data_IF_372733778828
#
_entry.id   IF_372733778828
#
_cell.length_a   1.000
_cell.length_b   1.000
_cell.length_c   1.000
_cell.angle_alpha   90.00
_cell.angle_beta   90.00
_cell.angle_gamma   90.00
#
_symmetry.space_group_name_H-M   'P 1'
#
loop_
_entity.id
_entity.type
_entity.pdbx_description
1 polymer ?
#
# COMPACT_ATOMS: atom_id res chain seq x y z
N UNK A 1 2.28 32.23 -27.06
CA UNK A 1 4.25 32.22 -27.41
C UNK A 1 4.37 31.00 -27.60
N UNK A 2 4.52 30.05 -28.83
CA UNK A 2 5.42 29.01 -28.94
C UNK A 2 5.21 28.09 -27.45
N UNK A 3 4.37 26.59 -27.10
CA UNK A 3 4.92 25.73 -26.89
C UNK A 3 5.46 24.84 -28.04
N UNK A 4 7.19 24.38 -27.06
CA UNK A 4 8.02 23.92 -28.40
C UNK A 4 8.39 22.32 -27.20
N UNK A 5 7.96 21.42 -27.79
CA UNK A 5 7.75 20.19 -27.44
C UNK A 5 9.21 19.72 -26.96
N UNK A 6 9.34 18.88 -26.29
CA UNK A 6 9.82 17.75 -25.70
C UNK A 6 9.75 17.16 -23.85
N UNK A 7 8.27 17.42 -23.82
CA UNK A 7 8.48 16.67 -22.10
C UNK A 7 8.47 15.36 -22.29
N UNK A 8 9.75 14.42 -22.34
CA UNK A 8 9.40 13.11 -22.40
C UNK A 8 8.58 12.73 -20.94
N UNK A 9 8.02 12.78 -20.46
CA UNK A 9 7.37 12.10 -19.81
C UNK A 9 7.15 11.07 -19.74
N UNK A 10 7.47 9.75 -20.13
CA UNK A 10 6.78 8.18 -19.71
C UNK A 10 6.22 8.01 -18.34
N UNK A 11 5.20 8.34 -18.27
CA UNK A 11 4.63 7.83 -17.34
C UNK A 11 3.74 6.57 -18.09
N UNK A 12 4.42 4.93 -17.49
CA UNK A 12 4.17 3.92 -18.31
C UNK A 12 3.10 3.60 -17.36
N UNK A 13 2.27 3.56 -17.80
CA UNK A 13 0.56 2.98 -17.56
C UNK A 13 0.78 1.70 -18.30
N UNK A 14 1.22 0.61 -17.28
CA UNK A 14 1.20 -0.54 -17.72
C UNK A 14 0.41 -1.49 -16.38
N UNK A 15 -0.11 -2.68 -16.17
CA UNK A 15 -0.18 -3.50 -15.31
C UNK A 15 0.84 -4.56 -15.49
N UNK A 16 1.49 -4.21 -14.33
CA UNK A 16 3.14 -5.04 -13.79
C UNK A 16 4.00 -4.84 -14.95
N UNK A 17 5.01 -4.38 -15.37
CA UNK A 17 6.12 -4.85 -16.39
C UNK A 17 6.93 -5.20 -14.98
N UNK A 18 7.63 -6.27 -15.89
CA UNK A 18 9.04 -7.40 -14.94
C UNK A 18 10.25 -6.47 -15.16
N UNK A 19 11.11 -6.77 -13.86
CA UNK A 19 12.37 -6.26 -13.87
C UNK A 19 13.05 -6.25 -15.34
N UNK A 20 12.86 -7.48 -15.62
CA UNK A 20 13.65 -7.83 -17.25
C UNK A 20 12.97 -6.60 -18.22
N UNK A 21 11.66 -6.48 -18.71
CA UNK A 21 10.76 -5.50 -19.14
C UNK A 21 11.42 -3.89 -19.06
N UNK A 22 11.51 -3.93 -17.87
CA UNK A 22 12.07 -2.01 -17.59
C UNK A 22 13.31 -2.13 -17.85
N UNK A 23 13.99 -3.37 -17.78
CA UNK A 23 15.68 -2.55 -17.72
C UNK A 23 15.37 -2.73 -19.75
N UNK A 24 14.83 -3.62 -20.54
CA UNK A 24 14.93 -3.73 -22.02
C UNK A 24 14.49 -2.13 -22.18
N UNK A 25 13.04 -1.48 -21.65
CA UNK A 25 12.92 -0.41 -22.08
C UNK A 25 13.66 0.72 -21.68
N UNK A 26 14.36 0.61 -20.29
CA UNK A 26 15.33 1.69 -20.01
C UNK A 26 16.42 2.03 -21.09
N UNK A 27 16.92 0.69 -21.65
CA UNK A 27 18.14 1.06 -22.98
C UNK A 27 17.56 0.96 -24.14
N UNK A 28 16.10 1.41 -24.53
CA UNK A 28 15.27 1.56 -25.52
C UNK A 28 14.89 2.97 -25.86
N UNK A 29 15.04 3.73 -24.32
CA UNK A 29 14.82 5.24 -24.39
C UNK A 29 15.97 6.06 -23.95
N UNK A 30 17.46 5.59 -24.32
CA UNK A 30 18.69 5.85 -23.48
C UNK A 30 18.55 6.37 -21.74
N UNK A 31 17.73 5.74 -20.86
CA UNK A 31 18.08 5.67 -20.00
C UNK A 31 18.94 5.43 -19.20
N UNK A 32 19.79 6.19 -18.75
CA UNK A 32 20.82 5.71 -17.97
C UNK A 32 20.29 5.03 -16.15
N UNK A 33 20.82 4.19 -16.24
CA UNK A 33 20.56 3.24 -15.12
C UNK A 33 21.76 3.12 -14.09
N UNK A 34 21.74 3.69 -12.62
CA UNK A 34 22.58 3.05 -11.96
C UNK A 34 22.60 3.06 -10.30
N UNK A 35 23.18 1.79 -10.49
CA UNK A 35 22.72 1.09 -9.19
C UNK A 35 23.61 0.75 -8.05
N UNK A 36 23.31 0.63 -7.00
CA UNK A 36 24.72 0.75 -5.76
C UNK A 36 25.05 2.03 -5.28
N UNK A 37 24.53 3.16 -5.95
CA UNK A 37 24.77 4.31 -5.25
C UNK A 37 23.74 4.75 -4.53
N UNK A 38 23.85 5.80 -3.36
CA UNK A 38 22.84 6.11 -2.28
C UNK A 38 22.91 7.49 -2.86
N UNK A 39 22.00 8.41 -2.99
CA UNK A 39 22.16 10.00 -3.10
C UNK A 39 21.97 10.27 -1.27
N UNK A 40 23.32 11.35 -1.24
CA UNK A 40 22.89 11.64 0.54
C UNK A 40 23.02 12.86 0.15
N UNK A 41 22.51 13.76 -0.94
CA UNK A 41 22.18 15.21 -0.56
C UNK A 41 21.50 15.96 -1.92
N UNK A 42 20.72 16.79 -2.18
CA UNK A 42 20.68 17.48 -3.01
C UNK A 42 20.77 19.19 -3.17
N UNK A 43 20.95 20.05 -3.79
CA UNK A 43 20.57 21.41 -3.96
C UNK A 43 20.20 21.94 -5.15
N UNK A 44 20.02 23.20 -5.32
CA UNK A 44 19.50 24.24 -6.18
C UNK A 44 20.55 24.99 -6.37
N UNK A 45 21.47 25.01 -8.04
CA UNK A 45 22.24 26.12 -8.01
C UNK A 45 22.10 27.76 -8.41
N UNK A 46 23.10 28.60 -8.95
CA UNK A 46 22.28 30.00 -9.38
C UNK A 46 21.59 30.09 -10.42
N UNK A 47 21.37 28.59 -10.90
CA UNK A 47 20.89 28.90 -12.61
C UNK A 47 19.43 28.27 -12.63
N UNK A 48 19.01 27.45 -11.04
CA UNK A 48 17.58 27.09 -10.99
C UNK A 48 17.54 25.36 -11.08
N UNK A 49 18.85 24.90 -11.30
CA UNK A 49 19.07 23.36 -11.49
C UNK A 49 19.13 22.32 -9.95
N UNK A 50 19.00 21.28 -10.15
CA UNK A 50 18.84 20.18 -9.61
C UNK A 50 20.58 19.99 -9.27
N UNK A 51 21.34 20.17 -8.70
CA UNK A 51 22.80 19.10 -8.20
C UNK A 51 22.45 18.15 -7.06
N UNK A 52 22.77 16.97 -7.32
CA UNK A 52 22.45 15.87 -6.54
C UNK A 52 23.16 15.23 -6.41
N UNK A 53 23.95 15.02 -4.95
CA UNK A 53 25.44 14.27 -4.67
C UNK A 53 24.83 12.72 -4.37
N UNK A 54 25.71 12.10 -5.08
CA UNK A 54 25.41 10.58 -5.18
C UNK A 54 27.04 9.66 -4.51
N UNK A 55 26.55 8.95 -4.05
CA UNK A 55 27.68 8.28 -2.86
C UNK A 55 27.96 6.56 -3.14
N UNK A 56 28.88 6.20 -3.33
CA UNK A 56 29.50 4.73 -3.36
C UNK A 56 30.04 3.92 -2.02
N UNK A 57 29.42 3.45 -1.08
CA UNK A 57 30.22 3.55 0.20
C UNK A 57 31.02 2.88 -0.21
N UNK A 58 31.46 2.22 -0.83
CA UNK A 58 32.44 0.63 -1.28
C UNK A 58 34.11 0.86 -1.53
N UNK A 59 33.75 2.07 -1.98
CA UNK A 59 35.31 2.95 -2.52
C UNK A 59 35.18 4.63 -2.19
N UNK A 60 34.79 4.89 -1.38
CA UNK A 60 34.82 6.76 -1.19
C UNK A 60 34.45 7.41 -2.34
N UNK A 61 33.76 7.24 -3.30
CA UNK A 61 33.29 7.97 -4.29
C UNK A 61 32.19 8.72 -4.09
N UNK A 62 32.50 10.08 -4.77
CA UNK A 62 31.48 11.11 -4.62
C UNK A 62 31.22 11.60 -6.15
N UNK A 63 30.14 11.47 -6.77
CA UNK A 63 29.61 12.09 -7.67
C UNK A 63 28.74 13.09 -7.61
N UNK A 64 28.29 14.26 -8.43
CA UNK A 64 27.65 15.02 -8.64
C UNK A 64 26.64 15.10 -10.25
N UNK A 65 25.37 15.14 -9.86
CA UNK A 65 24.20 15.16 -10.92
C UNK A 65 23.67 15.85 -10.94
N UNK A 66 23.85 17.01 -12.81
CA UNK A 66 22.76 18.07 -12.89
C UNK A 66 21.55 17.88 -13.66
N UNK A 67 20.42 18.10 -12.79
CA UNK A 67 18.83 17.99 -13.78
C UNK A 67 18.37 19.31 -13.96
N UNK A 68 17.71 19.38 -14.53
CA UNK A 68 16.39 20.32 -14.22
C UNK A 68 15.21 19.74 -13.89
N UNK A 69 15.12 18.81 -13.61
CA UNK A 69 13.74 18.01 -12.73
C UNK A 69 14.46 16.84 -12.13
N UNK A 70 13.61 16.81 -11.01
CA UNK A 70 13.95 15.31 -10.04
C UNK A 70 12.99 14.85 -10.08
N UNK A 71 12.57 13.55 -9.97
CA UNK A 71 11.54 12.27 -9.93
C UNK A 71 11.94 11.78 -8.37
N UNK A 72 11.37 11.68 -7.25
CA UNK A 72 11.79 11.58 -5.98
C UNK A 72 11.02 9.61 -5.93
N UNK A 73 11.62 8.93 -6.05
CA UNK A 73 10.65 7.64 -5.83
C UNK A 73 11.52 6.69 -4.85
N UNK A 74 11.56 6.83 -3.60
CA UNK A 74 12.30 6.43 -2.27
C UNK A 74 11.75 5.50 -1.32
N UNK A 75 10.22 5.03 -1.95
CA UNK A 75 9.73 3.79 -1.00
C UNK A 75 9.48 4.31 0.39
N UNK A 76 10.37 4.05 1.74
CA UNK A 76 10.02 4.04 2.94
C UNK A 76 11.53 4.51 3.34
N UNK A 77 12.05 4.80 2.58
CA UNK A 77 13.44 5.10 3.07
C UNK A 77 13.37 7.07 3.81
N UNK A 78 13.98 7.31 4.87
CA UNK A 78 14.02 8.72 5.43
C UNK A 78 14.56 9.38 4.58
N UNK A 79 15.95 9.26 3.99
CA UNK A 79 16.64 9.94 2.82
C UNK A 79 15.46 10.83 2.15
N UNK A 80 14.70 10.01 1.81
CA UNK A 80 13.59 10.57 0.52
C UNK A 80 12.74 12.06 1.38
N UNK A 81 12.40 11.40 2.59
CA UNK A 81 11.37 12.12 3.64
C UNK A 81 12.05 13.96 3.16
N UNK A 82 13.67 13.39 4.19
CA UNK A 82 14.16 14.38 4.14
C UNK A 82 14.35 15.04 2.98
N UNK A 83 15.11 14.98 2.15
CA UNK A 83 15.21 15.79 0.37
C UNK A 83 13.46 16.62 0.32
N UNK A 84 12.29 15.75 -0.02
CA UNK A 84 11.38 16.65 0.18
C UNK A 84 10.83 17.70 1.20
N UNK A 85 11.37 17.54 2.42
CA UNK A 85 11.39 18.75 3.34
C UNK A 85 12.06 19.87 2.81
N UNK A 86 13.03 19.56 2.77
CA UNK A 86 14.71 20.58 2.15
C UNK A 86 13.76 21.63 1.37
N UNK A 87 13.38 20.89 0.02
CA UNK A 87 12.98 21.66 -1.04
C UNK A 87 11.34 22.42 -0.85
N UNK A 88 11.20 22.45 0.70
CA UNK A 88 9.49 22.92 1.17
C UNK A 88 8.27 22.09 0.75
N UNK A 89 8.94 21.26 0.97
CA UNK A 89 7.11 20.09 1.15
C UNK A 89 6.91 19.90 2.44
N UNK A 90 5.70 19.52 2.90
CA UNK A 90 4.78 19.07 4.06
C UNK A 90 5.13 17.57 3.86
N UNK A 91 5.95 16.94 4.76
CA UNK A 91 5.76 15.40 5.19
C UNK A 91 4.23 14.93 6.06
N UNK A 92 3.63 14.34 5.59
CA UNK A 92 2.60 13.25 6.23
C UNK A 92 3.31 12.78 6.89
N UNK A 93 3.22 12.31 8.21
CA UNK A 93 3.94 11.31 8.97
C UNK A 93 3.37 9.49 8.68
N UNK A 94 4.29 8.94 8.00
CA UNK A 94 3.63 7.90 7.54
C UNK A 94 3.35 7.11 8.73
N UNK A 95 1.92 6.07 8.37
CA UNK A 95 1.25 5.12 9.37
C UNK A 95 0.77 3.68 8.89
N UNK A 96 1.91 2.63 9.50
CA UNK A 96 1.41 0.84 9.05
C UNK A 96 0.14 0.85 8.01
N UNK A 97 0.44 0.27 7.71
CA UNK A 97 -0.29 -0.41 6.08
C UNK A 97 -0.47 -1.74 5.94
N UNK A 98 -1.28 -2.77 4.96
CA UNK A 98 -1.19 -3.73 4.53
C UNK A 98 -0.80 -4.77 5.64
N UNK A 99 -1.50 -4.75 6.70
CA UNK A 99 -1.08 -5.88 7.59
C UNK A 99 -2.37 -6.58 8.15
N UNK A 100 -1.99 -7.57 8.79
CA UNK A 100 -2.72 -8.13 9.35
C UNK A 100 -4.15 -7.88 10.42
N UNK A 101 -5.06 -8.64 10.57
CA UNK A 101 -5.54 -8.22 12.04
C UNK A 101 -5.28 -9.26 13.15
N UNK A 102 -4.80 -8.88 13.78
CA UNK A 102 -4.55 -9.68 15.17
C UNK A 102 -6.10 -9.44 15.77
N UNK A 103 -6.57 -10.93 16.90
CA UNK A 103 -7.73 -10.93 16.72
C UNK A 103 -7.81 -12.25 18.32
N UNK A 104 -7.88 -11.53 19.09
CA UNK A 104 -7.99 -12.45 20.81
C UNK A 104 -9.40 -13.32 20.91
N UNK A 105 -9.61 -14.22 19.79
CA UNK A 105 -10.66 -14.81 19.66
C UNK A 105 -10.53 -16.48 19.56
N UNK A 106 -10.27 -16.49 20.84
CA UNK A 106 -10.14 -18.54 20.94
C UNK A 106 -10.85 -19.32 19.79
N UNK A 107 -11.82 -19.21 18.99
CA UNK A 107 -12.39 -19.67 17.89
C UNK A 107 -11.91 -19.71 16.76
N UNK A 108 -11.30 -18.45 16.21
CA UNK A 108 -10.03 -18.73 15.10
C UNK A 108 -8.72 -19.44 15.08
N UNK A 109 -8.50 -19.69 16.34
CA UNK A 109 -6.58 -21.09 16.61
C UNK A 109 -7.16 -22.33 15.92
N UNK A 110 -8.52 -22.92 16.15
CA UNK A 110 -8.77 -23.91 15.31
C UNK A 110 -9.03 -23.96 14.41
N UNK A 111 -8.92 -22.81 13.70
CA UNK A 111 -9.57 -22.19 12.27
C UNK A 111 -8.41 -21.62 11.50
N UNK A 112 -7.38 -21.82 12.00
CA UNK A 112 -5.62 -21.18 11.53
C UNK A 112 -5.96 -22.05 10.44
N UNK A 113 -5.54 -21.97 9.02
CA UNK A 113 -5.32 -22.13 7.60
C UNK A 113 -6.59 -22.10 6.68
N UNK A 114 -7.83 -22.04 7.53
CA UNK A 114 -9.06 -22.05 6.63
C UNK A 114 -9.21 -20.45 5.35
N UNK A 115 -9.50 -20.46 4.74
CA UNK A 115 -9.44 -19.53 3.31
C UNK A 115 -10.71 -19.94 3.19
N UNK A 116 -11.44 -18.46 2.68
CA UNK A 116 -13.15 -18.11 2.40
C UNK A 116 -12.11 -17.38 0.78
N UNK A 117 -12.82 -17.88 -0.44
CA UNK A 117 -12.45 -17.29 -1.47
C UNK A 117 -13.42 -16.00 -1.54
N UNK A 118 -14.27 -15.46 -0.94
CA UNK A 118 -15.56 -14.53 -1.11
C UNK A 118 -15.96 -14.23 0.28
N UNK A 119 -15.39 -13.04 1.28
CA UNK A 119 -16.12 -13.00 2.19
C UNK A 119 -16.61 -11.18 2.24
N UNK A 120 -17.36 -10.88 2.72
CA UNK A 120 -17.27 -8.99 2.93
C UNK A 120 -16.97 -9.09 4.58
N UNK A 121 -15.76 -8.02 4.40
CA UNK A 121 -15.31 -7.67 6.13
C UNK A 121 -15.72 -5.83 5.89
N UNK A 122 -15.97 -5.57 7.17
CA UNK A 122 -16.39 -4.38 7.89
C UNK A 122 -15.89 -3.91 9.05
N UNK A 123 -14.80 -2.83 8.82
CA UNK A 123 -14.59 -2.55 9.79
C UNK A 123 -15.21 -1.07 10.39
N UNK A 124 -15.57 -1.79 11.92
CA UNK A 124 -16.08 -0.40 12.64
C UNK A 124 -15.19 0.04 13.88
N UNK A 125 -15.12 1.22 14.06
CA UNK A 125 -14.20 2.39 14.91
C UNK A 125 -15.00 3.10 15.83
N UNK A 126 -14.99 3.07 16.70
CA UNK A 126 -15.74 3.91 17.93
C UNK A 126 -15.23 5.17 17.91
N UNK A 127 -15.74 6.14 16.83
CA UNK A 127 -14.91 7.63 16.59
C UNK A 127 -14.69 7.91 15.50
N UNK A 128 -15.45 7.17 14.09
CA UNK A 128 -15.43 8.06 12.89
C UNK A 128 -16.67 8.44 12.92
N UNK A 129 -16.51 10.05 12.49
CA UNK A 129 -17.44 11.41 12.12
C UNK A 129 -18.39 10.28 11.19
N UNK A 130 -19.72 10.44 11.22
CA UNK A 130 -20.14 10.12 10.46
C UNK A 130 -20.28 10.04 8.58
N UNK A 131 -19.55 11.24 8.25
CA UNK A 131 -18.94 11.39 7.11
C UNK A 131 -17.88 10.78 6.47
N UNK A 132 -17.06 9.50 7.12
CA UNK A 132 -16.05 9.18 6.67
C UNK A 132 -16.60 7.67 5.78
N UNK A 133 -16.00 7.33 5.02
CA UNK A 133 -16.27 6.52 3.59
C UNK A 133 -16.26 5.56 4.23
N UNK A 134 -17.28 4.25 4.30
CA UNK A 134 -17.62 3.00 4.94
C UNK A 134 -16.48 2.07 4.51
N UNK A 135 -15.56 1.81 5.49
CA UNK A 135 -14.66 0.67 5.60
C UNK A 135 -15.03 -0.70 5.57
N UNK A 136 -15.57 -1.11 3.94
CA UNK A 136 -16.19 -2.17 3.69
C UNK A 136 -15.23 -2.66 2.47
N UNK A 137 -14.92 -4.05 2.72
CA UNK A 137 -14.41 -5.16 1.56
C UNK A 137 -14.86 -6.37 1.39
N UNK A 138 -14.82 -6.62 -0.01
CA UNK A 138 -14.98 -8.08 0.09
C UNK A 138 -14.48 -8.46 -1.11
N UNK A 139 -13.59 -10.16 -0.42
CA UNK A 139 -12.76 -10.69 -1.80
C UNK A 139 -11.96 -11.98 -0.45
N UNK A 140 -11.34 -12.37 -0.89
CA UNK A 140 -10.62 -13.68 -0.18
C UNK A 140 -10.33 -13.37 1.02
N UNK A 141 -10.33 -14.17 1.93
CA UNK A 141 -9.75 -14.09 3.43
C UNK A 141 -9.27 -15.50 4.14
N UNK A 142 -8.33 -15.37 4.68
CA UNK A 142 -7.42 -16.34 5.19
C UNK A 142 -7.59 -16.37 7.10
N UNK A 143 -7.52 -17.28 7.77
CA UNK A 143 -7.82 -17.23 8.94
C UNK A 143 -6.55 -17.75 9.14
N UNK A 144 -5.91 -16.96 10.31
CA UNK A 144 -4.51 -17.70 10.86
C UNK A 144 -4.53 -17.57 12.41
N UNK A 145 -3.56 -18.22 12.81
CA UNK A 145 -3.59 -18.67 14.45
C UNK A 145 -3.36 -17.12 15.22
N UNK A 146 -3.28 -16.22 14.78
CA UNK A 146 -3.15 -14.90 15.26
C UNK A 146 -4.58 -14.00 15.43
N UNK A 147 -5.41 -14.37 14.10
CA UNK A 147 -6.18 -13.27 13.58
C UNK A 147 -6.70 -13.85 11.96
N UNK A 148 -6.58 -13.03 11.26
CA UNK A 148 -7.08 -12.66 10.31
C UNK A 148 -6.24 -12.07 9.31
N UNK A 149 -6.19 -13.02 7.69
CA UNK A 149 -5.07 -12.32 6.68
C UNK A 149 -6.06 -12.12 5.44
N UNK A 150 -5.89 -12.05 4.40
CA UNK A 150 -5.80 -11.88 2.57
C UNK A 150 -6.43 -10.87 2.55
N UNK A 151 -6.40 -10.78 1.07
CA UNK A 151 -6.43 -9.47 0.25
C UNK A 151 -7.70 -8.47 1.14
N UNK A 152 -8.60 -9.05 1.02
CA UNK A 152 -10.18 -8.14 2.47
C UNK A 152 -9.19 -7.53 3.50
N UNK A 153 -8.48 -8.56 4.08
CA UNK A 153 -7.99 -7.98 5.38
C UNK A 153 -7.45 -6.92 4.78
N UNK A 154 -5.80 -7.26 4.25
CA UNK A 154 -4.90 -6.15 3.78
C UNK A 154 -5.51 -4.88 3.30
N UNK A 155 -6.42 -5.10 2.57
CA UNK A 155 -7.21 -3.67 1.86
C UNK A 155 -7.37 -2.71 2.97
N UNK A 156 -8.71 -3.75 4.02
CA UNK A 156 -9.36 -3.05 4.96
C UNK A 156 -7.93 -1.95 5.80
N UNK A 157 -6.89 -2.66 6.42
CA UNK A 157 -5.99 -1.95 6.73
C UNK A 157 -5.25 -0.89 6.26
N UNK A 158 -4.99 -1.21 4.51
CA UNK A 158 -4.43 0.38 3.79
C UNK A 158 -5.51 1.57 3.92
N UNK A 159 -6.56 1.28 3.61
CA UNK A 159 -8.04 1.87 3.81
C UNK A 159 -8.03 2.65 4.61
N UNK A 160 -8.42 2.07 6.10
CA UNK A 160 -8.46 2.36 7.13
C UNK A 160 -7.04 2.96 7.67
N UNK A 161 -5.94 3.23 7.68
CA UNK A 161 -4.79 2.82 7.93
C UNK A 161 -4.66 4.23 8.96
N UNK A 162 -5.33 5.44 8.76
CA UNK A 162 -5.30 6.49 9.36
C UNK A 162 -5.88 6.45 10.72
N UNK A 163 -7.58 6.04 10.57
CA UNK A 163 -8.05 5.81 11.51
C UNK A 163 -8.31 4.46 12.42
N UNK A 164 -7.38 3.17 12.09
CA UNK A 164 -6.90 2.33 12.99
C UNK A 164 -5.67 3.25 13.71
N UNK A 165 -4.95 3.84 12.70
CA UNK A 165 -3.54 5.02 13.68
C UNK A 165 -3.97 5.49 15.21
N UNK A 166 -5.06 6.37 14.64
CA UNK A 166 -6.17 7.39 15.58
C UNK A 166 -6.41 6.58 17.51
N UNK A 167 -6.99 5.70 16.51
CA UNK A 167 -7.88 4.99 17.50
C UNK A 167 -6.56 3.24 18.34
N UNK A 168 -5.89 3.80 18.11
CA UNK A 168 -4.55 2.50 18.66
C UNK A 168 -4.51 1.16 18.18
N UNK A 169 -4.95 1.22 16.91
CA UNK A 169 -5.24 0.12 16.55
C UNK A 169 -6.51 -1.15 17.27
N UNK A 170 -7.79 -0.05 17.89
CA UNK A 170 -8.70 -1.16 18.85
C UNK A 170 -9.90 -0.71 17.52
N UNK A 171 -10.43 -1.80 17.04
CA UNK A 171 -11.70 -1.60 15.81
C UNK A 171 -12.24 -2.94 16.20
N UNK A 172 -14.07 -2.95 15.57
CA UNK A 172 -14.69 -3.87 15.78
C UNK A 172 -14.55 -4.23 14.03
N UNK A 173 -14.40 -6.01 13.70
CA UNK A 173 -14.52 -6.12 12.90
C UNK A 173 -15.89 -6.55 12.71
N UNK A 174 -16.47 -6.74 11.38
CA UNK A 174 -17.95 -7.58 11.20
C UNK A 174 -17.45 -8.61 10.05
N UNK A 175 -17.60 -9.45 10.02
CA UNK A 175 -17.38 -10.33 9.42
C UNK A 175 -18.97 -11.11 8.28
N UNK A 176 -19.05 -11.02 7.23
CA UNK A 176 -20.05 -12.22 6.21
C UNK A 176 -19.22 -12.81 5.58
N UNK A 177 -18.94 -14.16 6.05
CA UNK A 177 -18.68 -15.63 5.49
C UNK A 177 -19.29 -16.12 3.83
N UNK A 178 -20.69 -15.15 3.93
CA UNK A 178 -21.74 -15.89 2.70
C UNK A 178 -22.58 -15.03 2.15
N UNK A 179 -21.67 -13.57 1.73
CA UNK A 179 -22.55 -12.60 1.52
C UNK A 179 -23.07 -12.51 -0.07
N UNK A 180 -22.72 -14.07 -0.70
CA UNK A 180 -23.95 -13.88 -1.77
C UNK A 180 -25.04 -14.60 -1.52
N UNK A 181 -25.49 -15.06 -0.54
CA UNK A 181 -27.05 -15.46 0.22
C UNK A 181 -27.31 -14.89 1.21
N UNK A 182 -28.46 -14.19 0.57
CA UNK A 182 -29.74 -13.70 1.89
C UNK A 182 -29.90 -14.31 2.82
N UNK A 183 -30.04 -13.63 4.38
CA UNK A 183 -30.24 -14.23 5.75
C UNK A 183 -31.43 -15.27 5.75
N UNK A 184 -32.73 -14.81 4.81
CA UNK A 184 -33.79 -15.84 4.85
C UNK A 184 -33.82 -16.90 4.14
N UNK A 185 -32.50 -17.23 3.25
CA UNK A 185 -32.09 -18.51 2.63
C UNK A 185 -31.52 -18.73 3.42
N UNK A 186 -30.65 -18.96 3.72
CA UNK A 186 -29.18 -18.77 4.70
C UNK A 186 -30.51 -20.17 5.88
N UNK A 187 -31.33 -19.29 6.50
CA UNK A 187 -32.46 -19.82 7.59
C UNK A 187 -32.99 -20.51 7.42
N UNK A 188 -33.62 -20.78 5.77
CA UNK A 188 -34.50 -21.55 5.15
C UNK A 188 -33.75 -23.56 5.00
N UNK A 189 -32.10 -22.87 4.63
CA UNK A 189 -31.42 -24.20 4.18
C UNK A 189 -31.42 -24.45 5.32
N UNK A 190 -30.40 -23.88 6.84
CA UNK A 190 -30.28 -24.70 7.86
C UNK A 190 -32.12 -25.04 8.75
N UNK A 191 -32.70 -24.70 8.20
CA UNK A 191 -34.12 -25.62 8.56
C UNK A 191 -34.19 -27.02 8.40
N UNK A 192 -34.17 -26.98 6.91
CA UNK A 192 -34.65 -27.84 6.07
C UNK A 192 -33.31 -28.83 6.78
N UNK A 193 -32.00 -28.71 6.60
CA UNK A 193 -31.10 -29.37 7.15
C UNK A 193 -31.28 -30.04 8.70
N UNK A 194 -31.70 -29.30 9.19
CA UNK A 194 -32.20 -29.58 10.80
C UNK A 194 -33.26 -30.75 10.63
N UNK A 195 -35.00 -30.75 9.24
CA UNK A 195 -35.46 -31.55 9.43
C UNK A 195 -35.20 -32.66 8.93
N UNK A 196 -34.40 -32.69 8.43
CA UNK A 196 -33.58 -34.40 7.71
C UNK A 196 -32.57 -34.63 8.73
N UNK A 197 -31.92 -34.15 9.70
CA UNK A 197 -30.86 -34.78 10.82
C UNK A 197 -31.62 -34.92 11.94
N UNK A 198 -32.62 -34.09 12.63
CA UNK A 198 -33.46 -34.66 14.24
C UNK A 198 -33.77 -35.92 14.13
#
# INVERSE_FOLDING_TARGET
MLFDSAVHSVIIHTPFITKKQFLELSSFFEVSLQAGKSVSGASVDANGKFVVKVEKRTIDFVDYISANYVLVATGSSQQGYSFAAQHGHSIIPPVPSLFTFKIADKRLADLSGVSFTRVTAKLMLDGIQKSAPELTQTGPMLVTHWGLSGPVVLRLSAWGARELYQDKYQAKLVVDFIPDIHIEDVKRILFQHKDQHA
#
